data_IF_158108862833
#
_entry.id   IF_158108862833
#
_cell.length_a   1.000
_cell.length_b   1.000
_cell.length_c   1.000
_cell.angle_alpha   90.00
_cell.angle_beta   90.00
_cell.angle_gamma   90.00
#
_symmetry.space_group_name_H-M   'P 1'
#
loop_
_entity.id
_entity.type
_entity.pdbx_description
1 polymer ?
#
# COMPACT_ATOMS: atom_id res chain seq x y z
N UNK A 1 2.53 8.99 -0.94
CA UNK A 1 1.60 8.44 -0.55
C UNK A 1 1.93 6.72 -0.36
N UNK A 2 2.05 6.53 -1.68
CA UNK A 2 1.99 4.78 -1.54
C UNK A 2 3.75 4.03 -0.29
N UNK A 3 4.31 5.19 -0.26
CA UNK A 3 5.92 4.79 0.77
C UNK A 3 5.59 4.91 1.83
N UNK A 4 5.09 5.97 2.14
CA UNK A 4 5.11 6.74 3.37
C UNK A 4 3.96 5.80 4.49
N UNK A 5 2.85 5.16 3.60
CA UNK A 5 1.40 4.74 3.93
C UNK A 5 0.69 5.63 5.12
N UNK A 6 0.73 7.09 4.67
CA UNK A 6 0.18 7.78 5.46
C UNK A 6 -0.91 9.28 4.28
N UNK A 7 -1.66 9.88 4.81
CA UNK A 7 -2.00 10.78 4.16
C UNK A 7 -1.36 11.94 3.50
N UNK A 8 -1.63 12.25 2.37
CA UNK A 8 -0.36 13.33 1.71
C UNK A 8 -1.74 14.97 1.59
N UNK A 9 -1.16 15.93 2.60
CA UNK A 9 -1.27 17.12 2.32
C UNK A 9 -0.62 17.85 1.02
N UNK A 10 -1.16 18.17 0.32
CA UNK A 10 -0.68 19.05 -0.67
C UNK A 10 -1.37 20.75 -0.68
N UNK A 11 -0.11 21.27 -1.18
CA UNK A 11 -0.71 23.02 -0.24
C UNK A 11 0.27 23.69 -1.61
N UNK A 12 -0.76 24.98 -2.11
CA UNK A 12 -0.54 25.99 -2.86
C UNK A 12 -0.66 27.24 -2.14
N UNK A 13 0.58 28.20 -1.95
CA UNK A 13 0.42 29.39 -1.34
C UNK A 13 0.43 30.51 -2.37
N UNK A 14 -0.52 31.16 -1.77
CA UNK A 14 -1.12 32.44 -2.83
C UNK A 14 -1.84 33.84 -1.95
N UNK A 15 -1.13 34.94 -1.96
CA UNK A 15 -1.28 36.04 -1.45
C UNK A 15 -1.77 35.80 0.29
N UNK A 16 -1.47 35.29 0.89
CA UNK A 16 -1.89 35.33 2.42
C UNK A 16 -2.88 33.87 2.46
N UNK A 17 -2.94 33.32 1.56
CA UNK A 17 -3.83 32.13 1.55
C UNK A 17 -3.46 31.05 1.20
N UNK A 18 -3.69 29.85 1.73
CA UNK A 18 -3.26 28.35 1.48
C UNK A 18 -4.46 27.84 1.23
N UNK A 19 -4.64 27.14 -0.07
CA UNK A 19 -4.96 25.98 -0.24
C UNK A 19 -4.75 24.58 -0.83
N UNK A 20 -5.48 23.76 -0.85
CA UNK A 20 -4.87 22.34 -0.60
C UNK A 20 -6.17 21.25 -1.02
N UNK A 21 -5.20 20.11 -1.46
CA UNK A 21 -6.15 19.28 -1.41
C UNK A 21 -5.20 17.68 -0.61
N UNK A 22 -5.91 17.28 -0.27
CA UNK A 22 -5.36 16.29 0.60
C UNK A 22 -5.80 14.63 -0.33
N UNK A 23 -5.08 13.48 0.17
CA UNK A 23 -5.56 12.12 -0.48
C UNK A 23 -5.12 11.15 0.96
N UNK A 24 -6.16 10.30 1.09
CA UNK A 24 -6.07 9.36 2.11
C UNK A 24 -5.42 7.81 1.46
N UNK A 25 -5.25 6.80 3.07
CA UNK A 25 -4.88 6.05 2.23
C UNK A 25 -6.52 4.99 2.82
N UNK A 26 -5.95 3.62 3.01
CA UNK A 26 -7.23 2.69 3.27
C UNK A 26 -7.55 2.79 4.82
N UNK A 27 -8.59 2.98 5.46
CA UNK A 27 -9.18 2.84 6.89
C UNK A 27 -8.35 4.73 7.55
N UNK A 28 -8.43 5.57 6.89
CA UNK A 28 -8.41 6.92 7.14
C UNK A 28 -8.84 7.48 6.42
N UNK A 29 -10.01 8.09 7.40
CA UNK A 29 -11.45 8.65 6.94
C UNK A 29 -10.76 9.94 7.18
N UNK A 30 -10.71 10.77 5.66
CA UNK A 30 -9.92 12.17 5.62
C UNK A 30 -11.04 13.02 6.17
N UNK A 31 -12.36 13.12 5.64
CA UNK A 31 -13.09 13.91 6.04
C UNK A 31 -13.57 14.52 7.19
N UNK A 32 -13.61 13.18 8.01
CA UNK A 32 -13.53 13.21 9.70
C UNK A 32 -12.26 14.05 9.90
N UNK A 33 -11.21 14.08 9.26
CA UNK A 33 -10.18 14.83 10.33
C UNK A 33 -10.18 16.00 9.96
N UNK A 34 -10.69 16.55 8.28
CA UNK A 34 -10.55 17.82 8.33
C UNK A 34 -11.94 18.70 8.34
N UNK A 35 -13.07 18.02 9.22
CA UNK A 35 -14.06 18.26 9.92
C UNK A 35 -13.53 18.72 11.49
N UNK A 36 -12.45 18.30 12.16
CA UNK A 36 -12.24 18.29 13.12
C UNK A 36 -11.23 19.22 13.43
N UNK A 37 -10.22 19.74 12.29
CA UNK A 37 -9.22 20.77 12.54
C UNK A 37 -10.31 22.16 11.17
N UNK A 38 -11.63 21.88 11.07
CA UNK A 38 -12.23 23.30 10.60
C UNK A 38 -12.68 23.59 12.09
N UNK A 39 -13.38 22.76 13.07
CA UNK A 39 -14.12 22.75 14.08
C UNK A 39 -12.76 23.55 15.28
N UNK A 40 -11.44 23.01 15.30
CA UNK A 40 -10.52 23.59 15.94
C UNK A 40 -9.97 24.78 15.65
N UNK A 41 -10.36 25.50 14.54
CA UNK A 41 -10.12 27.19 14.05
C UNK A 41 -8.56 26.80 13.16
N UNK A 42 -8.15 25.79 12.90
CA UNK A 42 -6.86 25.05 11.96
C UNK A 42 -7.02 25.97 10.49
N UNK A 43 -7.97 24.83 9.51
CA UNK A 43 -8.70 25.31 8.69
C UNK A 43 -9.84 27.08 8.63
N UNK A 44 -10.38 27.33 7.74
CA UNK A 44 -11.13 28.12 7.25
C UNK A 44 -12.03 27.28 7.20
N UNK A 45 -12.07 26.45 5.64
CA UNK A 45 -13.03 25.23 5.27
C UNK A 45 -12.53 24.13 5.23
N UNK A 46 -12.79 22.78 4.99
CA UNK A 46 -12.36 21.59 4.32
C UNK A 46 -13.55 20.89 4.34
N UNK A 47 -12.87 19.86 3.45
CA UNK A 47 -14.55 19.01 3.46
C UNK A 47 -14.04 17.93 2.11
N UNK A 48 -14.83 17.35 2.12
CA UNK A 48 -14.48 15.56 1.32
C UNK A 48 -15.05 14.79 1.66
N UNK A 49 -14.69 13.49 0.93
CA UNK A 49 -15.03 12.09 0.78
C UNK A 49 -13.90 11.29 1.66
N UNK A 50 -14.27 10.06 2.77
CA UNK A 50 -13.21 9.21 3.24
C UNK A 50 -11.46 9.37 2.49
N UNK A 51 -11.35 9.16 0.86
CA UNK A 51 -10.33 9.03 0.80
C UNK A 51 -10.20 10.26 -0.22
N UNK A 52 -10.45 11.46 -0.23
CA UNK A 52 -9.76 12.57 -0.59
C UNK A 52 -10.39 14.45 -0.23
N UNK A 53 -10.80 14.98 -0.20
CA UNK A 53 -10.85 16.49 0.28
C UNK A 53 -9.84 17.25 0.03
N UNK A 54 -10.55 18.56 0.03
CA UNK A 54 -9.34 19.97 -0.16
C UNK A 54 -9.95 21.08 1.44
N UNK A 55 -8.95 21.96 1.30
CA UNK A 55 -9.21 22.53 2.08
C UNK A 55 -8.32 24.20 2.04
N UNK A 56 -9.06 25.24 2.71
CA UNK A 56 -8.45 26.20 2.79
C UNK A 56 -8.06 27.00 4.49
N UNK A 57 -7.03 27.40 4.32
CA UNK A 57 -6.14 28.44 5.61
C UNK A 57 -5.51 29.54 5.51
N UNK A 58 -5.47 30.50 6.31
CA UNK A 58 -4.40 31.48 6.11
C UNK A 58 -3.39 30.84 6.32
N UNK A 59 -2.43 31.58 5.67
CA UNK A 59 -0.49 31.55 5.44
C UNK A 59 -0.04 31.52 7.54
N UNK A 60 -0.79 32.14 8.16
CA UNK A 60 0.03 32.61 9.39
C UNK A 60 -0.59 31.23 10.55
N UNK A 61 -1.74 30.74 10.24
CA UNK A 61 -2.10 29.39 10.42
C UNK A 61 -1.21 28.26 10.20
N UNK A 62 -0.71 27.61 9.01
CA UNK A 62 0.18 26.85 8.34
C UNK A 62 1.41 25.71 9.27
N UNK A 63 2.51 26.97 10.37
CA UNK A 63 2.95 26.26 11.01
C UNK A 63 2.33 25.73 12.52
N UNK A 64 1.44 26.42 12.61
CA UNK A 64 0.29 25.66 13.69
C UNK A 64 0.01 24.76 13.71
N UNK A 65 -0.69 24.28 11.78
CA UNK A 65 -1.37 23.02 11.49
C UNK A 65 -0.40 22.10 11.32
N UNK A 66 0.67 22.53 10.72
CA UNK A 66 1.87 21.47 10.62
C UNK A 66 2.34 20.72 12.46
N UNK A 67 2.13 21.71 13.09
CA UNK A 67 2.85 21.23 14.65
C UNK A 67 1.55 20.20 15.17
N UNK A 68 0.61 20.38 15.06
CA UNK A 68 -0.95 19.97 15.58
C UNK A 68 -0.72 18.45 14.64
N UNK A 69 -0.47 18.63 13.30
CA UNK A 69 -0.36 17.36 12.98
C UNK A 69 0.54 16.31 13.00
N UNK A 70 1.71 16.74 13.50
CA UNK A 70 3.19 16.00 13.66
C UNK A 70 3.01 15.22 15.36
N UNK A 71 2.27 16.11 16.26
CA UNK A 71 1.75 16.03 17.91
C UNK A 71 0.30 14.93 17.99
N UNK A 72 -0.28 15.23 16.66
CA UNK A 72 -1.66 14.15 16.67
C UNK A 72 -1.72 12.89 15.92
N UNK A 73 -0.02 13.17 15.32
CA UNK A 73 0.00 12.08 14.16
C UNK A 73 -0.71 10.45 14.61
N UNK A 74 -0.28 10.04 15.77
CA UNK A 74 -0.70 8.83 16.31
C UNK A 74 -2.12 8.40 16.06
N UNK A 75 -2.66 9.25 16.57
CA UNK A 75 -4.27 9.35 16.67
C UNK A 75 -4.77 9.65 15.27
N UNK A 76 -4.40 10.45 14.43
CA UNK A 76 -5.44 10.86 12.95
C UNK A 76 -4.99 9.66 12.20
N UNK A 77 -3.36 9.19 12.24
CA UNK A 77 -2.57 8.34 11.14
C UNK A 77 -2.83 6.74 11.52
N UNK A 78 -3.28 6.27 13.00
CA UNK A 78 -3.28 5.09 13.16
C UNK A 78 -3.55 4.21 12.24
N UNK A 79 -3.16 3.79 11.40
CA UNK A 79 -3.11 2.46 10.60
C UNK A 79 -3.50 1.06 11.58
N UNK A 80 -4.68 0.84 11.51
CA UNK A 80 -5.02 -0.51 12.04
C UNK A 80 -4.40 -1.69 11.37
N UNK A 81 -3.72 -2.38 11.58
CA UNK A 81 -3.23 -3.78 10.76
C UNK A 81 -3.60 -4.05 10.15
N UNK A 82 -2.27 -3.77 8.97
CA UNK A 82 -2.96 -3.41 7.44
C UNK A 82 -3.42 -5.28 7.34
N UNK A 83 -4.75 -5.71 7.32
CA UNK A 83 -4.97 -7.17 6.77
C UNK A 83 -5.02 -7.38 5.49
N UNK A 84 -4.22 -8.41 5.04
CA UNK A 84 -4.27 -8.71 3.70
C UNK A 84 -5.40 -9.96 3.48
N UNK A 85 -6.45 -9.37 2.91
CA UNK A 85 -7.55 -10.53 2.38
C UNK A 85 -7.13 -11.66 1.81
N UNK A 86 -6.67 -13.08 1.56
CA UNK A 86 -6.14 -14.18 1.05
C UNK A 86 -7.89 -14.38 0.21
N UNK A 87 -7.62 -14.90 -1.06
CA UNK A 87 -9.01 -15.27 -1.82
C UNK A 87 -9.08 -16.65 -1.79
N UNK A 88 -7.26 -16.83 -2.18
CA UNK A 88 -7.59 -18.58 -1.99
C UNK A 88 -5.60 -19.14 -1.15
N UNK A 89 -5.99 -20.13 -0.87
CA UNK A 89 -4.77 -20.96 -0.55
C UNK A 89 -4.46 -22.35 -1.49
N UNK A 90 -3.16 -22.57 -2.79
CA UNK A 90 -2.57 -22.88 -3.27
C UNK A 90 -1.35 -23.24 -3.04
N UNK A 91 -1.31 -24.97 -3.88
CA UNK A 91 0.09 -25.38 -3.74
C UNK A 91 1.28 -24.74 -5.29
N UNK A 92 2.73 -24.52 -5.82
CA UNK A 92 2.82 -24.66 -6.91
C UNK A 92 2.60 -25.91 -7.54
N UNK A 93 2.01 -27.11 -7.44
CA UNK A 93 1.89 -27.47 -8.14
C UNK A 93 0.36 -27.18 -9.15
N UNK A 94 -1.00 -26.49 -8.10
CA UNK A 94 -1.83 -26.31 -8.52
C UNK A 94 -1.60 -25.01 -9.38
N UNK A 95 -0.90 -24.48 -9.74
CA UNK A 95 -0.41 -22.96 -10.55
C UNK A 95 0.03 -23.30 -11.76
N UNK A 96 -1.38 -24.06 -13.30
CA UNK A 96 -1.26 -24.04 -13.85
C UNK A 96 -2.09 -23.00 -15.07
N UNK A 97 -2.14 -23.75 -16.26
CA UNK A 97 -3.23 -22.63 -17.15
C UNK A 97 -3.96 -22.84 -16.99
N UNK A 98 -4.36 -23.50 -16.34
CA UNK A 98 -6.28 -23.99 -16.22
C UNK A 98 -6.87 -23.53 -15.01
N UNK A 99 -5.60 -23.32 -14.08
CA UNK A 99 -6.50 -22.33 -13.24
C UNK A 99 -6.58 -20.59 -13.17
N UNK A 100 -4.79 -20.51 -14.23
CA UNK A 100 -4.75 -19.22 -14.53
C UNK A 100 -5.93 -18.64 -15.88
N UNK A 101 -6.69 -19.52 -16.43
CA UNK A 101 -7.94 -19.31 -17.46
C UNK A 101 -9.01 -19.48 -16.34
N UNK A 102 -8.71 -20.16 -15.73
CA UNK A 102 -10.29 -19.70 -14.52
C UNK A 102 -10.26 -18.50 -14.22
N UNK A 103 -9.10 -17.73 -13.47
CA UNK A 103 -9.31 -16.86 -13.01
C UNK A 103 -9.69 -15.39 -13.79
N UNK A 104 -9.01 -15.42 -15.21
CA UNK A 104 -9.12 -14.57 -16.47
C UNK A 104 -10.62 -14.55 -16.71
N UNK A 105 -11.29 -15.74 -16.56
CA UNK A 105 -13.40 -14.96 -16.55
C UNK A 105 -13.51 -14.73 -15.45
N UNK A 106 -12.86 -14.53 -14.36
CA UNK A 106 -13.45 -13.30 -13.16
C UNK A 106 -13.13 -11.87 -13.17
N UNK A 107 -12.43 -11.95 -14.65
CA UNK A 107 -12.62 -10.27 -15.33
C UNK A 107 -13.72 -9.69 -15.78
N UNK A 108 -13.85 -8.06 -15.18
CA UNK A 108 -13.05 -6.76 -15.43
C UNK A 108 -12.66 -6.92 -13.50
N UNK A 109 -11.41 -7.05 -13.42
CA UNK A 109 -11.05 -6.21 -11.76
C UNK A 109 -11.18 -4.76 -11.95
N UNK A 110 -11.24 -4.36 -10.44
CA UNK A 110 -11.39 -3.22 -10.43
C UNK A 110 -11.81 -2.49 -9.20
N UNK A 111 -12.27 -1.74 -8.94
CA UNK A 111 -12.58 -0.56 -7.53
C UNK A 111 -13.36 -1.58 -7.06
N UNK A 112 -13.79 -2.14 -5.43
CA UNK A 112 -14.69 -2.84 -5.00
C UNK A 112 -14.79 -4.54 -5.65
N UNK A 113 -13.89 -4.93 -6.81
CA UNK A 113 -13.94 -6.38 -7.56
C UNK A 113 -11.94 -6.30 -7.40
N UNK A 114 -11.48 -6.31 -6.61
CA UNK A 114 -9.53 -6.41 -6.53
C UNK A 114 -9.62 -8.03 -7.33
N UNK A 115 -8.31 -8.27 -8.02
CA UNK A 115 -7.60 -9.04 -8.43
C UNK A 115 -7.44 -9.98 -7.24
N UNK A 116 -7.81 -11.66 -7.53
CA UNK A 116 -7.56 -12.84 -6.46
C UNK A 116 -6.31 -12.60 -6.03
N UNK A 117 -5.98 -12.69 -4.34
CA UNK A 117 -4.97 -13.09 -4.21
C UNK A 117 -4.87 -14.17 -3.26
N UNK A 118 -3.73 -15.16 -4.41
CA UNK A 118 -3.40 -16.53 -3.69
C UNK A 118 -2.37 -16.35 -2.81
N UNK A 119 -2.54 -17.22 -1.83
CA UNK A 119 -1.19 -17.71 -1.04
C UNK A 119 -0.51 -18.91 -1.32
N UNK A 120 0.96 -18.92 -1.08
CA UNK A 120 1.06 -20.21 -1.17
C UNK A 120 2.45 -20.28 0.02
N UNK A 121 2.36 -21.02 0.76
CA UNK A 121 3.02 -21.33 1.87
C UNK A 121 4.36 -22.15 1.91
N UNK A 122 5.16 -21.89 2.99
CA UNK A 122 6.08 -22.27 2.97
C UNK A 122 7.03 -22.84 1.53
N UNK A 123 7.30 -21.91 1.06
CA UNK A 123 8.44 -21.77 -0.21
C UNK A 123 9.87 -21.52 0.29
N UNK A 124 10.22 -21.74 -0.47
CA UNK A 124 12.24 -21.36 -0.01
C UNK A 124 12.41 -21.02 -1.46
N UNK A 125 13.33 -20.31 -1.93
CA UNK A 125 14.43 -19.55 -2.70
C UNK A 125 15.61 -20.59 -3.23
N UNK A 126 15.40 -21.29 -4.55
CA UNK A 126 16.53 -22.21 -4.66
C UNK A 126 17.24 -21.38 -6.11
N UNK A 127 16.89 -20.31 -6.47
CA UNK A 127 17.41 -19.39 -7.47
C UNK A 127 17.18 -17.75 -7.33
N UNK A 128 17.75 -17.27 -7.55
CA UNK A 128 17.40 -16.12 -7.03
C UNK A 128 18.32 -15.10 -8.22
N UNK A 129 17.84 -13.68 -8.98
CA UNK A 129 18.82 -12.81 -9.26
C UNK A 129 18.16 -11.42 -9.64
N UNK A 130 18.92 -10.45 -9.34
CA UNK A 130 18.33 -9.06 -9.06
C UNK A 130 18.50 -8.36 -10.81
N UNK A 131 17.45 -8.03 -11.42
CA UNK A 131 17.00 -8.16 -12.93
C UNK A 131 16.33 -6.23 -12.92
N UNK A 132 16.23 -5.84 -14.00
CA UNK A 132 16.23 -5.05 -14.33
C UNK A 132 16.71 -3.59 -14.82
N UNK A 133 16.30 -2.31 -15.62
CA UNK A 133 17.80 -1.57 -15.70
C UNK A 133 17.88 -1.09 -14.48
N UNK A 134 17.16 -0.62 -13.72
CA UNK A 134 17.65 0.26 -12.81
C UNK A 134 17.75 -0.60 -11.57
N UNK A 135 17.77 -2.15 -11.46
CA UNK A 135 17.88 -3.30 -10.50
C UNK A 135 17.13 -3.43 -9.18
N UNK A 136 16.14 -2.88 -9.82
CA UNK A 136 14.89 -2.93 -8.55
C UNK A 136 13.95 -4.26 -8.38
N UNK A 137 13.97 -5.12 -9.40
CA UNK A 137 13.12 -6.47 -9.44
C UNK A 137 14.15 -7.52 -8.91
N UNK A 138 13.63 -8.42 -9.05
CA UNK A 138 14.03 -9.79 -8.23
C UNK A 138 13.37 -11.24 -8.82
N UNK A 139 14.20 -11.79 -9.85
CA UNK A 139 13.42 -12.89 -10.41
C UNK A 139 14.07 -13.86 -9.78
N UNK A 140 13.43 -15.03 -9.47
CA UNK A 140 13.30 -16.01 -8.51
C UNK A 140 12.59 -17.18 -8.97
N UNK A 141 13.58 -18.52 -8.42
CA UNK A 141 12.79 -19.58 -8.76
C UNK A 141 12.39 -20.37 -7.24
N UNK A 142 11.34 -19.93 -7.48
CA UNK A 142 10.61 -20.88 -5.34
C UNK A 142 10.64 -22.35 -6.12
N UNK A 143 10.82 -23.67 -4.41
CA UNK A 143 10.49 -24.46 -4.66
C UNK A 143 9.63 -24.98 -2.91
N UNK A 144 8.57 -25.28 -3.61
CA UNK A 144 7.79 -26.13 -2.19
C UNK A 144 7.97 -27.27 -1.50
N UNK A 145 7.58 -27.74 -0.52
CA UNK A 145 8.09 -28.99 0.72
C UNK A 145 8.17 -30.14 -0.15
N UNK A 146 7.45 -30.02 -1.54
CA UNK A 146 7.14 -31.24 -1.91
C UNK A 146 7.99 -31.43 -3.44
N UNK A 147 8.80 -30.18 -3.46
CA UNK A 147 9.84 -29.79 -4.92
C UNK A 147 9.28 -29.78 -5.68
N UNK A 148 8.23 -29.06 -5.79
CA UNK A 148 7.49 -28.42 -6.96
C UNK A 148 8.15 -27.09 -7.12
N UNK A 149 8.51 -26.53 -8.37
CA UNK A 149 8.99 -25.69 -8.66
C UNK A 149 8.87 -24.58 -9.57
N UNK A 150 8.48 -23.56 -9.18
CA UNK A 150 8.00 -21.83 -9.93
C UNK A 150 8.91 -20.82 -10.28
N UNK A 151 8.60 -19.98 -11.44
CA UNK A 151 9.82 -19.03 -11.75
C UNK A 151 8.60 -17.68 -11.14
N UNK A 152 9.42 -17.12 -10.42
CA UNK A 152 8.54 -15.56 -10.00
C UNK A 152 9.40 -14.52 -9.97
N UNK A 153 8.59 -13.33 -10.17
CA UNK A 153 9.27 -11.88 -9.98
C UNK A 153 8.35 -10.82 -8.84
N UNK A 154 9.75 -10.81 -8.35
CA UNK A 154 9.35 -9.65 -7.47
C UNK A 154 10.01 -8.49 -8.03
N UNK A 155 8.32 -7.05 -8.38
CA UNK A 155 8.63 -6.11 -8.44
C UNK A 155 8.83 -4.99 -7.12
N UNK A 156 10.15 -4.32 -7.32
CA UNK A 156 10.50 -2.78 -6.51
C UNK A 156 10.60 -3.69 -5.02
N UNK A 157 11.41 -4.81 -5.14
CA UNK A 157 11.53 -5.21 -3.95
C UNK A 157 11.91 -4.57 -2.79
N UNK A 158 12.26 -4.49 -1.67
CA UNK A 158 12.73 -3.91 -0.39
C UNK A 158 13.93 -4.99 0.23
N UNK A 159 14.98 -4.40 0.71
CA UNK A 159 16.68 -5.31 0.62
C UNK A 159 16.08 -6.30 2.56
N UNK A 160 14.72 -5.97 2.69
CA UNK A 160 14.68 -7.19 3.21
C UNK A 160 14.72 -8.64 2.84
N UNK A 161 13.63 -8.09 1.51
CA UNK A 161 13.19 -9.51 1.13
C UNK A 161 14.63 -10.48 0.31
N UNK A 162 15.61 -9.36 0.41
CA UNK A 162 16.81 -10.14 0.04
C UNK A 162 17.40 -11.09 0.99
N UNK A 163 17.70 -10.58 2.03
CA UNK A 163 18.22 -11.28 3.55
C UNK A 163 17.39 -12.65 3.70
N UNK A 164 15.56 -12.82 3.28
CA UNK A 164 14.81 -13.67 3.77
C UNK A 164 15.71 -14.89 2.53
N UNK A 165 15.46 -14.83 1.42
CA UNK A 165 15.77 -15.62 0.05
C UNK A 165 17.41 -15.77 0.21
N UNK A 166 18.83 -15.10 0.48
CA UNK A 166 19.74 -15.27 0.57
C UNK A 166 20.05 -16.52 1.40
N UNK A 167 19.33 -16.07 3.05
CA UNK A 167 19.34 -17.35 4.44
C UNK A 167 18.42 -18.08 3.62
N UNK A 168 18.04 -18.67 2.70
CA UNK A 168 17.50 -19.62 1.64
C UNK A 168 16.52 -20.35 3.49
N UNK A 169 15.42 -19.02 4.16
CA UNK A 169 13.92 -19.59 4.85
C UNK A 169 13.55 -19.67 4.26
N UNK A 170 12.00 -20.25 5.24
CA UNK A 170 10.74 -20.64 4.35
C UNK A 170 9.94 -19.84 4.75
N UNK A 171 9.35 -19.05 3.53
CA UNK A 171 8.39 -17.72 3.61
C UNK A 171 6.92 -18.16 3.03
N UNK A 172 6.29 -17.34 3.04
CA UNK A 172 5.07 -17.27 2.34
C UNK A 172 5.24 -16.68 1.81
N UNK A 173 3.54 -17.28 0.61
CA UNK A 173 4.16 -15.83 -1.28
C UNK A 173 2.53 -14.98 -1.37
N UNK A 174 2.50 -14.29 -1.33
CA UNK A 174 0.99 -13.66 -1.71
C UNK A 174 1.34 -13.33 -3.27
N UNK A 175 0.67 -13.77 -4.33
CA UNK A 175 1.23 -12.95 -5.92
C UNK A 175 -1.02 -13.33 -6.19
#
# INVERSE_FOLDING_TARGET
MQEYKVPAFVMNIDENKVTGSVRSIKNIDISKILAKLVDEGFLESGGGHAMAGGFKLKEEKLSSLQNYLKENSYVFFKSENSTINIDLEAKISDLNLEMINSMEQLEPFGMGYPEPKILIKKVSSVYSKIIGKNKTHLSCTLEDIYGYRINAIIFNFENSILRVIEEKREFDVIG
#
